data_IF_284251530845
#
_entry.id   IF_284251530845
#
_cell.length_a   1.000
_cell.length_b   1.000
_cell.length_c   1.000
_cell.angle_alpha   90.00
_cell.angle_beta   90.00
_cell.angle_gamma   90.00
#
_symmetry.space_group_name_H-M   'P 1'
#
loop_
_entity.id
_entity.type
_entity.pdbx_description
1 polymer ?
#
# COMPACT_ATOMS: atom_id res chain seq x y z
N UNK A 1 7.09 -13.92 -43.82
CA UNK A 1 6.26 -12.66 -43.11
C UNK A 1 5.57 -12.84 -42.15
N UNK A 2 5.68 -13.00 -41.10
CA UNK A 2 4.82 -13.27 -39.67
C UNK A 2 3.40 -12.48 -39.19
N UNK A 3 2.99 -12.19 -39.37
CA UNK A 3 1.75 -11.66 -38.56
C UNK A 3 1.84 -10.78 -37.43
N UNK A 4 2.41 -9.07 -38.04
CA UNK A 4 2.21 -8.34 -36.94
C UNK A 4 1.31 -8.62 -35.64
N UNK A 5 1.62 -8.97 -34.20
CA UNK A 5 0.73 -9.03 -33.16
C UNK A 5 0.67 -7.56 -32.60
N UNK A 6 -0.41 -6.65 -32.77
CA UNK A 6 -0.99 -5.68 -31.97
C UNK A 6 -0.57 -5.44 -30.88
N UNK A 7 0.58 -4.78 -30.08
CA UNK A 7 1.52 -4.65 -28.81
C UNK A 7 0.40 -3.50 -28.69
N UNK A 8 -0.58 -3.17 -28.59
CA UNK A 8 -1.19 -2.11 -27.68
C UNK A 8 -1.67 -2.55 -26.19
N UNK A 9 -0.92 -2.58 -25.56
CA UNK A 9 -1.61 -2.91 -23.78
C UNK A 9 -2.77 -1.95 -23.71
N UNK A 10 -4.04 -2.42 -23.49
CA UNK A 10 -5.21 -1.75 -23.48
C UNK A 10 -5.19 -0.71 -22.10
N UNK A 11 -5.47 0.44 -22.13
CA UNK A 11 -5.49 1.36 -21.21
C UNK A 11 -6.19 1.47 -20.34
N UNK A 12 -6.48 0.01 -19.28
CA UNK A 12 -7.26 -0.26 -18.41
C UNK A 12 -7.51 0.71 -17.37
N UNK A 13 -6.85 1.58 -17.03
CA UNK A 13 -7.12 2.68 -16.13
C UNK A 13 -7.50 4.33 -16.71
N UNK A 14 -7.87 4.38 -18.02
CA UNK A 14 -8.75 5.61 -17.76
C UNK A 14 -10.16 5.45 -17.18
N UNK A 15 -10.18 6.26 -16.59
CA UNK A 15 -11.62 7.06 -15.95
C UNK A 15 -11.84 5.80 -14.44
N UNK A 16 -11.15 5.72 -14.03
CA UNK A 16 -11.09 5.33 -12.77
C UNK A 16 -10.67 6.13 -11.76
N UNK A 17 -11.94 6.66 -10.81
CA UNK A 17 -11.95 7.63 -9.30
C UNK A 17 -10.88 6.84 -8.48
N UNK A 18 -9.61 6.90 -8.68
CA UNK A 18 -8.74 6.92 -7.93
C UNK A 18 -8.38 7.42 -6.00
N UNK A 19 -9.50 8.51 -6.24
CA UNK A 19 -9.70 8.95 -4.89
C UNK A 19 -10.04 8.29 -3.73
N UNK A 20 -11.49 6.82 -4.37
CA UNK A 20 -11.52 6.07 -3.50
C UNK A 20 -11.14 4.77 -3.59
N UNK A 21 -10.30 4.38 -2.77
CA UNK A 21 -9.54 2.99 -2.45
C UNK A 21 -10.20 1.65 -2.35
N UNK A 22 -11.76 1.42 -3.02
CA UNK A 22 -12.42 0.35 -2.63
C UNK A 22 -13.55 -0.02 -3.80
N UNK A 23 -13.40 -1.60 -3.68
CA UNK A 23 -13.83 -2.81 -4.71
C UNK A 23 -15.10 -2.67 -4.70
N UNK A 24 -15.88 -1.95 -3.20
CA UNK A 24 -17.05 -2.33 -2.68
C UNK A 24 -18.06 -1.73 -3.26
N UNK A 25 -19.49 -1.92 -3.09
CA UNK A 25 -20.24 -1.23 -3.76
C UNK A 25 -21.03 -0.15 -3.56
N UNK A 26 -20.41 -0.12 -2.10
CA UNK A 26 -20.66 1.49 -1.87
C UNK A 26 -19.14 2.07 -1.03
N UNK A 27 -19.35 3.32 -0.90
CA UNK A 27 -18.54 3.72 0.05
C UNK A 27 -18.75 3.82 1.64
N UNK A 28 -20.06 3.85 1.90
CA UNK A 28 -20.67 3.43 3.03
C UNK A 28 -20.20 2.35 3.48
N UNK A 29 -20.20 1.36 3.17
CA UNK A 29 -19.79 -0.37 3.56
C UNK A 29 -18.30 -0.17 3.94
N UNK A 30 -17.45 0.46 2.78
CA UNK A 30 -15.84 0.77 3.44
C UNK A 30 -15.68 1.49 4.00
N UNK A 31 -16.46 2.21 4.36
CA UNK A 31 -16.18 3.07 5.90
C UNK A 31 -16.81 2.50 7.09
N UNK A 32 -17.72 1.53 7.05
CA UNK A 32 -18.20 0.73 8.28
C UNK A 32 -17.06 -0.51 8.41
N UNK A 33 -16.37 -1.19 7.42
CA UNK A 33 -15.52 -2.10 7.59
C UNK A 33 -13.94 -1.01 8.07
N UNK A 34 -13.97 -0.23 7.75
CA UNK A 34 -12.56 0.57 8.30
C UNK A 34 -12.67 0.87 9.29
N UNK A 35 -14.27 2.07 10.29
CA UNK A 35 -14.02 2.60 11.47
C UNK A 35 -14.69 1.31 12.04
N UNK A 36 -15.06 0.16 12.04
CA UNK A 36 -15.17 -1.01 12.87
C UNK A 36 -14.17 -2.24 13.16
N UNK A 37 -13.13 -2.50 11.99
CA UNK A 37 -12.30 -3.24 12.19
C UNK A 37 -10.85 -2.96 11.62
N UNK A 38 -10.20 -1.97 11.12
CA UNK A 38 -9.34 -1.47 10.63
C UNK A 38 -9.11 -0.70 11.21
N UNK A 39 -9.12 0.49 11.59
CA UNK A 39 -8.90 2.21 12.35
C UNK A 39 -8.50 1.55 13.82
N UNK A 40 -9.19 1.00 14.34
CA UNK A 40 -9.04 0.51 16.18
C UNK A 40 -8.34 -0.42 16.16
N UNK A 41 -7.60 -1.17 15.13
CA UNK A 41 -6.08 -2.02 15.49
C UNK A 41 -5.41 -1.34 14.48
N UNK A 42 -5.23 -0.39 14.07
CA UNK A 42 -4.17 0.23 13.11
C UNK A 42 -2.93 0.86 13.89
N UNK A 43 -1.71 0.55 13.81
CA UNK A 43 -0.90 1.02 14.81
C UNK A 43 -0.54 2.36 14.09
N UNK A 44 -0.67 2.92 15.48
CA UNK A 44 0.14 4.48 15.58
C UNK A 44 0.82 5.55 14.58
N UNK A 45 2.00 4.69 14.56
CA UNK A 45 2.87 4.83 13.12
C UNK A 45 2.61 4.70 11.92
N UNK A 46 1.64 3.62 11.74
CA UNK A 46 1.28 3.22 10.04
C UNK A 46 0.04 4.47 10.24
N UNK A 47 -1.04 5.09 11.25
CA UNK A 47 -1.73 6.08 11.21
C UNK A 47 -1.30 7.71 10.82
N UNK A 48 0.09 7.89 11.48
CA UNK A 48 0.58 8.70 11.15
C UNK A 48 1.26 8.90 9.79
N UNK A 49 1.91 8.04 9.31
CA UNK A 49 2.61 7.48 7.61
C UNK A 49 1.13 7.79 6.71
N UNK A 50 -0.03 7.44 7.39
CA UNK A 50 -0.91 7.48 6.08
C UNK A 50 -1.36 9.44 6.00
N UNK A 51 -1.49 9.95 7.05
CA UNK A 51 -2.01 11.37 7.57
C UNK A 51 -1.24 11.96 6.87
N UNK A 52 0.44 11.68 6.69
CA UNK A 52 1.04 12.75 6.16
C UNK A 52 1.25 12.54 4.66
N UNK A 53 1.10 10.88 4.11
CA UNK A 53 0.86 10.16 2.39
C UNK A 53 0.15 11.09 1.93
N UNK A 54 -1.41 11.29 2.54
CA UNK A 54 -2.69 11.40 2.12
C UNK A 54 -2.45 12.85 1.80
N UNK A 55 -2.02 14.01 1.99
CA UNK A 55 -1.49 15.60 1.67
C UNK A 55 -0.39 14.92 0.53
N UNK A 56 0.26 14.17 -0.16
CA UNK A 56 0.97 14.29 -1.14
C UNK A 56 0.53 14.40 -2.10
N UNK A 57 0.97 14.96 -3.30
CA UNK A 57 0.33 14.95 -4.45
C UNK A 57 -0.59 13.47 -5.35
N UNK A 58 0.48 12.80 -5.29
CA UNK A 58 0.12 11.07 -5.12
C UNK A 58 -0.48 10.47 -4.45
N UNK A 59 -0.85 10.93 -3.32
CA UNK A 59 -1.10 9.99 -2.25
C UNK A 59 -2.37 9.02 -2.05
N UNK A 60 -2.59 9.06 -3.79
CA UNK A 60 -3.85 7.94 -4.05
C UNK A 60 -2.80 6.90 -4.39
N UNK A 61 -1.53 7.08 -4.68
CA UNK A 61 -0.63 5.52 -4.96
C UNK A 61 -0.57 4.85 -3.71
N UNK A 62 -0.69 5.12 -2.32
CA UNK A 62 -0.44 4.49 -1.18
C UNK A 62 -1.49 3.36 -1.30
N UNK A 63 -0.83 2.17 -0.64
CA UNK A 63 -2.00 0.93 -0.20
C UNK A 63 -3.07 1.38 0.74
N UNK A 64 -4.16 0.89 0.60
CA UNK A 64 -5.29 1.35 1.75
C UNK A 64 -5.31 0.67 2.68
N UNK A 65 -5.78 1.14 4.07
CA UNK A 65 -5.46 0.67 5.80
C UNK A 65 -5.76 -0.97 5.30
N UNK A 66 -7.47 -1.28 4.72
CA UNK A 66 -7.35 -2.64 4.98
C UNK A 66 -7.18 -3.41 4.48
N UNK A 67 -5.90 -2.82 2.95
CA UNK A 67 -5.03 -3.82 2.58
C UNK A 67 -3.91 -4.13 3.18
N UNK A 68 -3.41 -3.00 3.63
CA UNK A 68 -1.98 -3.30 4.89
C UNK A 68 -2.38 -3.79 5.90
N UNK A 69 -3.48 -4.36 6.55
CA UNK A 69 -4.24 -4.93 7.49
C UNK A 69 -4.46 -6.63 7.13
N UNK A 70 -4.62 -6.85 5.90
CA UNK A 70 -4.75 -8.17 5.38
C UNK A 70 -3.40 -8.71 5.03
N UNK A 71 -2.25 -7.73 4.03
CA UNK A 71 -0.74 -7.34 3.81
C UNK A 71 -0.29 -8.64 5.04
N UNK A 72 -0.46 -7.54 6.55
CA UNK A 72 0.39 -7.95 7.73
C UNK A 72 -0.45 -9.50 8.35
N UNK A 73 -1.96 -9.78 8.32
CA UNK A 73 -2.19 -11.30 8.39
C UNK A 73 -1.57 -12.07 7.33
N UNK A 74 -1.10 -11.92 6.31
CA UNK A 74 -0.80 -12.91 5.44
C UNK A 74 0.69 -12.90 5.88
N UNK A 75 1.36 -12.26 6.07
CA UNK A 75 2.75 -12.14 6.53
C UNK A 75 2.67 -12.99 8.10
N UNK A 76 2.29 -12.80 8.99
CA UNK A 76 2.43 -13.50 9.98
C UNK A 76 1.82 -15.32 9.97
N UNK A 77 0.45 -15.57 9.03
CA UNK A 77 0.16 -16.66 8.75
C UNK A 77 1.38 -17.58 7.78
N UNK A 78 1.64 -17.05 6.79
CA UNK A 78 3.05 -17.34 6.27
C UNK A 78 4.14 -17.98 7.15
N UNK A 79 4.49 -17.21 8.59
CA UNK A 79 5.90 -17.27 9.20
C UNK A 79 6.94 -16.48 8.02
N UNK A 80 6.42 -15.65 7.81
CA UNK A 80 7.68 -14.82 6.93
C UNK A 80 8.58 -14.46 7.43
N UNK A 81 9.68 -14.61 7.16
CA UNK A 81 11.47 -13.65 8.04
C UNK A 81 11.81 -12.70 7.14
N UNK A 82 11.67 -13.13 5.20
CA UNK A 82 12.43 -12.40 5.00
C UNK A 82 11.36 -12.15 3.13
N UNK A 83 11.61 -11.03 3.07
CA UNK A 83 10.51 -10.16 2.05
C UNK A 83 11.13 -9.31 1.43
N UNK A 84 10.00 -8.92 -0.09
CA UNK A 84 10.89 -8.43 -1.25
C UNK A 84 9.57 -7.37 -1.75
N UNK A 85 9.65 -5.87 -1.36
CA UNK A 85 8.75 -5.04 -1.85
C UNK A 85 9.27 -4.32 -3.04
N UNK A 86 8.25 -4.16 -3.80
CA UNK A 86 8.61 -3.48 -5.51
C UNK A 86 8.29 -2.46 -5.64
N UNK A 87 7.72 -1.06 -5.75
CA UNK A 87 7.14 -0.69 -5.54
C UNK A 87 6.86 0.23 -4.02
N UNK A 88 7.42 1.09 -3.31
CA UNK A 88 7.48 1.08 -1.62
C UNK A 88 6.76 2.46 -2.15
N UNK A 89 6.89 3.47 -2.89
CA UNK A 89 7.06 5.09 -2.38
C UNK A 89 7.11 5.58 -1.22
N UNK A 90 5.74 6.19 0.04
CA UNK A 90 5.96 6.59 0.79
C UNK A 90 5.52 5.25 2.05
N UNK A 91 5.99 4.02 1.79
CA UNK A 91 6.33 2.86 2.48
C UNK A 91 5.35 2.63 3.38
N UNK A 92 4.42 2.39 3.75
CA UNK A 92 2.60 2.40 4.03
C UNK A 92 2.96 0.85 3.86
N UNK A 93 2.89 0.18 3.07
CA UNK A 93 3.29 -1.24 2.56
C UNK A 93 4.46 -1.96 2.97
N UNK A 94 5.58 -0.95 3.15
CA UNK A 94 6.69 -1.61 3.48
C UNK A 94 6.76 -1.35 5.08
N UNK A 95 5.79 -0.60 5.77
CA UNK A 95 5.46 -0.59 7.29
C UNK A 95 4.74 -1.41 8.00
N UNK A 96 3.67 -1.81 7.32
CA UNK A 96 2.72 -2.94 7.63
C UNK A 96 3.13 -4.14 7.40
N UNK A 97 4.32 -4.22 6.60
CA UNK A 97 5.04 -5.59 5.97
C UNK A 97 6.37 -5.72 7.53
N UNK A 98 7.46 -4.55 7.71
CA UNK A 98 7.68 -4.43 8.88
C UNK A 98 7.60 -5.25 10.25
N UNK A 99 6.55 -4.20 10.36
CA UNK A 99 5.53 -4.58 11.82
C UNK A 99 4.81 -5.74 11.44
N UNK A 100 4.92 -6.42 11.01
CA UNK A 100 4.23 -7.53 10.99
C UNK A 100 5.37 -8.99 10.73
N UNK A 101 6.46 -8.88 10.53
CA UNK A 101 7.74 -9.52 10.78
C UNK A 101 8.17 -9.67 11.98
N UNK A 102 8.91 -10.92 12.63
CA UNK A 102 9.55 -10.72 13.82
C UNK A 102 10.60 -10.07 13.69
N UNK A 103 11.47 -9.75 15.09
CA UNK A 103 12.52 -8.61 15.21
C UNK A 103 13.63 -8.95 14.54
N UNK A 104 14.16 -10.09 14.32
CA UNK A 104 14.96 -10.83 12.94
C UNK A 104 14.79 -10.61 11.53
N UNK A 105 13.20 -10.35 11.17
CA UNK A 105 12.91 -10.23 9.71
C UNK A 105 13.73 -8.89 9.07
N UNK A 106 13.95 -9.48 8.03
CA UNK A 106 14.16 -8.46 6.72
C UNK A 106 13.60 -8.12 5.24
N UNK A 107 13.19 -7.16 4.81
CA UNK A 107 12.70 -6.44 4.28
C UNK A 107 13.86 -6.19 3.16
N UNK A 108 13.67 -6.65 1.51
CA UNK A 108 14.35 -5.85 0.73
C UNK A 108 13.17 -4.86 0.03
N UNK A 109 13.81 -3.88 -0.14
CA UNK A 109 12.66 -2.74 -0.79
C UNK A 109 13.34 -1.88 -1.49
N UNK A 110 12.51 -1.80 -3.07
CA UNK A 110 12.80 -1.48 -3.88
C UNK A 110 11.98 -0.38 -4.68
N UNK A 111 12.69 0.72 -4.92
CA UNK A 111 12.04 1.97 -5.38
C UNK A 111 12.85 2.46 -6.07
N UNK A 112 12.31 3.41 -7.55
CA UNK A 112 12.57 4.20 -7.97
C UNK A 112 13.05 5.93 -7.74
N UNK A 113 12.61 5.89 -7.00
CA UNK A 113 12.24 7.49 -6.14
C UNK A 113 12.41 7.05 -4.82
N UNK A 114 14.00 7.84 -4.25
CA UNK A 114 14.26 7.61 -2.97
C UNK A 114 13.27 9.04 -2.40
N UNK A 115 13.66 10.08 -2.95
CA UNK A 115 12.97 11.27 -2.16
C UNK A 115 11.49 10.98 -1.49
N UNK A 116 10.43 10.14 -2.34
CA UNK A 116 9.42 9.80 -1.75
C UNK A 116 9.63 8.67 -0.55
N UNK A 117 10.59 8.33 -0.08
CA UNK A 117 10.30 7.62 1.27
C UNK A 117 11.16 8.09 2.23
N UNK A 118 12.01 9.40 1.92
CA UNK A 118 12.53 9.69 3.28
C UNK A 118 11.63 11.20 3.24
N UNK A 119 10.47 11.09 2.56
CA UNK A 119 9.67 12.41 2.69
C UNK A 119 9.73 12.92 4.02
N UNK A 120 9.31 11.89 5.28
CA UNK A 120 8.85 12.10 6.86
C UNK A 120 9.89 12.34 7.32
N UNK A 121 11.51 12.29 7.14
CA UNK A 121 12.28 12.38 7.26
C UNK A 121 13.01 13.89 7.29
N UNK A 122 12.62 14.68 6.45
CA UNK A 122 12.55 15.77 5.88
C UNK A 122 11.89 17.11 7.32
N UNK A 123 13.10 17.86 7.96
CA UNK A 123 12.59 18.63 9.11
C UNK A 123 10.87 19.33 8.12
#
# INVERSE_FOLDING_TARGET
MAPNGDNTVANVHSGIDSTNKTLLKSDALYTYILDTTVFPREHECMRDLRLITDKHPWGYMQSSSDEAQLLGMLIKMAGAKKTIEVGVFTGYSLLATALALPEDGKVVAIDTDRECYERWLAP
#
